data_IF_667554745403
#
_entry.id   IF_667554745403
#
_cell.length_a   1.000
_cell.length_b   1.000
_cell.length_c   1.000
_cell.angle_alpha   90.00
_cell.angle_beta   90.00
_cell.angle_gamma   90.00
#
_symmetry.space_group_name_H-M   'P 1'
#
loop_
_entity.id
_entity.type
_entity.pdbx_description
1 polymer ?
#
# COMPACT_ATOMS: atom_id res chain seq x y z
N UNK A 1 -44.40 -5.84 49.36
CA UNK A 1 -44.48 -6.21 47.80
C UNK A 1 -44.30 -5.15 46.47
N UNK A 2 -42.98 -5.00 46.05
CA UNK A 2 -41.89 -5.56 45.70
C UNK A 2 -42.86 -5.87 44.17
N UNK A 3 -42.77 -5.35 42.93
CA UNK A 3 -41.74 -5.33 42.03
C UNK A 3 -41.34 -4.40 41.02
N UNK A 4 -40.44 -4.05 40.81
CA UNK A 4 -40.10 -2.74 39.94
C UNK A 4 -39.31 -3.80 38.67
N UNK A 5 -40.06 -3.80 37.61
CA UNK A 5 -40.01 -4.41 36.12
C UNK A 5 -38.65 -3.44 35.67
N UNK A 6 -37.40 -3.90 36.10
CA UNK A 6 -36.35 -3.56 35.34
C UNK A 6 -35.92 -4.33 34.41
N UNK A 7 -36.34 -3.72 32.94
CA UNK A 7 -36.15 -4.85 31.59
C UNK A 7 -34.35 -4.35 31.18
N UNK A 8 -33.55 -5.47 31.74
CA UNK A 8 -32.43 -5.43 31.16
C UNK A 8 -32.07 -6.13 29.48
N UNK A 9 -31.78 -5.09 29.23
CA UNK A 9 -31.37 -5.32 28.19
C UNK A 9 -30.07 -5.82 28.04
N UNK A 10 -30.35 -7.21 28.19
CA UNK A 10 -28.86 -7.92 27.69
C UNK A 10 -28.39 -7.40 26.49
N UNK A 11 -27.55 -7.18 26.54
CA UNK A 11 -26.79 -6.45 25.06
C UNK A 11 -25.78 -8.27 24.71
N UNK A 12 -26.29 -8.94 23.88
CA UNK A 12 -25.44 -9.70 23.42
C UNK A 12 -24.78 -9.30 22.05
N UNK A 13 -23.73 -9.80 22.56
CA UNK A 13 -22.88 -9.24 21.19
C UNK A 13 -23.52 -9.89 20.17
N UNK A 14 -23.18 -9.08 19.25
CA UNK A 14 -23.81 -10.07 17.46
C UNK A 14 -22.63 -11.00 17.59
N UNK A 15 -23.38 -11.75 17.07
CA UNK A 15 -22.18 -13.14 16.99
C UNK A 15 -22.14 -12.49 15.09
N UNK A 16 -21.09 -12.68 14.83
CA UNK A 16 -20.54 -12.33 12.99
C UNK A 16 -19.33 -12.61 12.87
N UNK A 17 -19.01 -12.56 11.65
CA UNK A 17 -17.72 -12.84 11.50
C UNK A 17 -16.81 -11.96 11.28
N UNK A 18 -15.48 -12.14 12.47
CA UNK A 18 -14.40 -11.00 11.72
C UNK A 18 -13.26 -11.45 10.57
N UNK A 19 -13.13 -10.02 9.99
CA UNK A 19 -11.73 -10.38 8.89
C UNK A 19 -10.88 -9.48 9.29
N UNK A 20 -9.45 -10.29 9.44
CA UNK A 20 -8.28 -9.63 9.64
C UNK A 20 -7.24 -9.87 8.78
N UNK A 21 -6.40 -9.26 7.92
CA UNK A 21 -7.06 -7.41 8.31
C UNK A 21 -8.43 -7.18 7.39
N UNK A 22 -8.88 -5.65 7.95
CA UNK A 22 -10.02 -5.30 7.59
C UNK A 22 -9.91 -5.04 6.48
N UNK A 23 -8.65 -4.36 5.75
CA UNK A 23 -8.37 -3.88 4.52
C UNK A 23 -6.84 -4.44 4.35
N UNK A 24 -7.31 -5.52 3.60
CA UNK A 24 -6.06 -6.46 3.17
C UNK A 24 -5.25 -6.11 1.61
N UNK A 25 -3.78 -6.24 2.26
CA UNK A 25 -2.83 -5.47 1.10
C UNK A 25 -1.87 -6.34 1.24
N UNK A 26 -1.35 -6.75 -0.55
CA UNK A 26 -0.11 -7.47 -0.56
C UNK A 26 0.54 -7.03 -1.96
N UNK A 27 2.02 -6.97 -2.04
CA UNK A 27 2.58 -6.77 -2.94
C UNK A 27 2.89 -7.66 -3.80
N UNK A 28 2.84 -7.15 -5.32
CA UNK A 28 2.70 -8.33 -6.00
C UNK A 28 4.50 -9.03 -6.04
N UNK A 29 4.03 -10.45 -6.38
CA UNK A 29 5.32 -11.39 -6.14
C UNK A 29 5.44 -11.79 -4.66
N UNK A 30 4.50 -11.10 -3.69
CA UNK A 30 4.44 -10.87 -2.22
C UNK A 30 3.79 -12.35 -1.72
N UNK A 31 3.52 -12.18 -0.54
CA UNK A 31 2.56 -13.08 0.18
C UNK A 31 1.83 -12.35 1.55
N UNK A 32 0.67 -13.15 1.73
CA UNK A 32 -0.74 -12.15 2.54
C UNK A 32 -1.61 -13.37 3.39
N UNK A 33 -1.86 -13.07 4.55
CA UNK A 33 -3.02 -14.00 4.80
C UNK A 33 -3.97 -12.80 5.54
N UNK A 34 -5.05 -13.64 5.24
CA UNK A 34 -6.03 -13.22 5.85
C UNK A 34 -7.12 -14.35 6.57
N UNK A 35 -7.29 -13.57 8.49
CA UNK A 35 -7.86 -14.46 8.92
C UNK A 35 -9.15 -14.33 8.84
N UNK A 36 -10.26 -15.26 8.87
CA UNK A 36 -11.87 -15.33 9.21
C UNK A 36 -12.16 -15.94 10.26
N UNK A 37 -12.66 -14.95 11.41
CA UNK A 37 -13.23 -16.04 12.72
C UNK A 37 -14.64 -15.69 12.94
N UNK A 38 -15.22 -16.44 14.39
CA UNK A 38 -16.60 -16.66 13.94
C UNK A 38 -16.69 -16.94 15.45
N UNK A 39 -16.82 -16.23 16.54
CA UNK A 39 -16.83 -16.34 17.88
C UNK A 39 -18.22 -17.30 18.68
N UNK A 40 -18.26 -18.43 17.73
CA UNK A 40 -19.24 -19.85 17.95
C UNK A 40 -18.87 -20.94 18.52
N UNK A 41 -18.95 -21.56 19.41
CA UNK A 41 -19.08 -22.68 19.47
C UNK A 41 -19.35 -23.53 18.91
N UNK A 42 -18.70 -24.80 17.99
CA UNK A 42 -19.31 -26.07 17.12
C UNK A 42 -19.55 -25.26 16.19
N UNK A 43 -19.80 -23.74 15.64
CA UNK A 43 -19.95 -22.79 14.39
C UNK A 43 -18.73 -23.51 13.38
N UNK A 44 -19.02 -23.27 12.27
CA UNK A 44 -17.75 -23.25 11.12
C UNK A 44 -17.71 -22.09 10.25
N UNK A 45 -16.36 -21.94 9.78
CA UNK A 45 -16.00 -20.76 8.96
C UNK A 45 -14.68 -21.52 7.80
N UNK A 46 -15.15 -20.72 6.71
CA UNK A 46 -14.64 -20.76 5.40
C UNK A 46 -14.38 -20.31 4.27
N UNK A 47 -13.36 -19.71 4.20
CA UNK A 47 -12.79 -19.36 2.83
C UNK A 47 -13.69 -19.41 1.69
N UNK A 48 -13.97 -19.03 0.42
CA UNK A 48 -14.74 -19.00 -0.74
C UNK A 48 -13.88 -18.21 -1.98
N UNK A 49 -14.11 -18.45 -3.11
CA UNK A 49 -13.49 -17.54 -4.32
C UNK A 49 -12.29 -18.25 -4.19
N UNK A 50 -11.44 -19.09 -4.11
CA UNK A 50 -10.16 -19.29 -4.39
C UNK A 50 -10.48 -19.30 -6.28
N UNK A 51 -9.82 -18.17 -6.93
CA UNK A 51 -9.60 -18.14 -8.13
C UNK A 51 -7.92 -18.43 -9.19
N UNK A 52 -7.15 -19.10 -7.89
CA UNK A 52 -6.11 -19.07 -8.77
C UNK A 52 -5.03 -20.22 -7.73
N UNK A 53 -3.90 -20.87 -8.34
CA UNK A 53 -3.13 -21.72 -7.89
C UNK A 53 -2.32 -21.63 -6.90
N UNK A 54 -2.13 -20.11 -6.16
CA UNK A 54 -1.45 -19.19 -5.74
C UNK A 54 -2.37 -18.72 -4.37
N UNK A 55 -3.34 -19.30 -4.13
CA UNK A 55 -4.50 -19.16 -2.60
C UNK A 55 -4.53 -20.44 -2.35
N UNK A 56 -4.24 -20.47 -1.15
CA UNK A 56 -4.79 -22.21 0.14
C UNK A 56 -5.84 -21.76 0.89
N UNK A 57 -6.08 -22.63 1.27
CA UNK A 57 -7.41 -22.26 2.91
C UNK A 57 -6.69 -23.66 3.89
N UNK A 58 -6.21 -22.59 5.08
CA UNK A 58 -6.28 -23.54 6.43
C UNK A 58 -7.88 -23.50 7.29
N UNK A 59 -8.17 -24.54 7.24
CA UNK A 59 -9.62 -23.98 7.96
C UNK A 59 -9.38 -24.83 9.49
N UNK A 60 -10.01 -24.13 10.93
CA UNK A 60 -9.89 -24.30 11.66
C UNK A 60 -11.73 -24.47 12.53
N UNK A 61 -11.93 -25.03 13.99
CA UNK A 61 -13.24 -24.87 14.24
C UNK A 61 -14.11 -23.32 13.94
N UNK A 62 -12.87 -22.68 14.72
CA UNK A 62 -13.69 -21.10 14.77
C UNK A 62 -13.27 -19.89 13.69
N UNK A 63 -12.27 -20.39 13.32
CA UNK A 63 -11.28 -19.56 12.00
C UNK A 63 -10.83 -20.00 10.85
N UNK A 64 -11.07 -19.53 10.21
CA UNK A 64 -10.54 -20.01 8.64
C UNK A 64 -9.06 -19.18 7.92
N UNK A 65 -7.98 -19.68 7.39
CA UNK A 65 -7.10 -18.69 7.14
C UNK A 65 -6.89 -18.98 5.68
N UNK A 66 -6.96 -17.60 4.94
CA UNK A 66 -6.21 -17.94 3.56
C UNK A 66 -5.32 -17.16 3.44
N UNK A 67 -4.33 -18.30 2.97
CA UNK A 67 -2.80 -17.92 2.55
C UNK A 67 -2.81 -17.12 0.79
N UNK A 68 -1.94 -16.86 1.18
CA UNK A 68 -1.60 -16.00 -0.81
C UNK A 68 -0.17 -16.26 -0.67
N UNK A 69 -0.22 -16.39 -1.82
CA UNK A 69 2.02 -16.67 -2.03
C UNK A 69 2.00 -16.59 -3.50
N UNK A 70 3.12 -15.22 -4.12
CA UNK A 70 3.93 -15.38 -5.51
C UNK A 70 2.53 -14.25 -5.84
N UNK A 71 1.25 -13.68 -5.14
CA UNK A 71 0.48 -12.26 -5.98
C UNK A 71 0.71 -12.04 -6.99
N UNK A 72 -0.25 -12.13 -8.20
CA UNK A 72 -0.03 -11.18 -9.12
C UNK A 72 -1.45 -10.37 -9.23
N UNK A 73 -1.66 -9.38 -10.35
CA UNK A 73 -2.78 -8.73 -10.58
C UNK A 73 -4.04 -9.09 -10.48
N UNK A 74 -3.91 -10.40 -11.00
CA UNK A 74 -5.59 -11.23 -10.82
C UNK A 74 -5.63 -11.83 -9.21
N UNK A 75 -4.66 -12.08 -8.55
CA UNK A 75 -4.75 -12.39 -7.29
C UNK A 75 -5.85 -11.19 -6.15
N UNK A 76 -6.10 -10.42 -7.16
CA UNK A 76 -6.49 -9.11 -6.03
C UNK A 76 -8.19 -9.16 -6.32
N UNK A 77 -8.45 -8.55 -5.60
CA UNK A 77 -10.16 -8.39 -5.85
C UNK A 77 -11.11 -9.14 -4.54
N UNK A 78 -12.40 -9.72 -4.48
CA UNK A 78 -13.30 -9.84 -3.54
C UNK A 78 -12.83 -11.14 -3.07
N UNK A 79 -12.73 -11.14 -1.77
CA UNK A 79 -12.53 -12.71 -1.27
C UNK A 79 -13.64 -12.67 -0.60
N UNK A 80 -14.69 -13.90 -0.33
CA UNK A 80 -15.94 -14.37 0.85
C UNK A 80 -15.21 -15.00 2.01
N UNK A 81 -15.61 -14.87 3.05
CA UNK A 81 -15.90 -15.67 3.68
C UNK A 81 -17.36 -16.13 4.25
N UNK A 82 -17.42 -17.35 4.71
CA UNK A 82 -18.83 -18.28 4.99
C UNK A 82 -18.74 -18.55 6.51
N UNK A 83 -19.30 -18.44 7.55
CA UNK A 83 -19.92 -18.62 8.51
C UNK A 83 -21.22 -19.82 9.06
N UNK A 84 -21.14 -20.48 9.81
CA UNK A 84 -22.39 -21.49 10.46
C UNK A 84 -22.45 -21.14 11.66
N UNK A 85 -23.51 -20.69 12.62
CA UNK A 85 -22.95 -21.18 14.14
C UNK A 85 -25.45 -20.91 14.51
N UNK A 86 -25.04 -22.15 15.11
CA UNK A 86 -26.35 -22.74 15.47
C UNK A 86 -27.86 -22.47 14.39
N UNK A 87 -27.63 -23.13 13.43
CA UNK A 87 -28.21 -23.10 12.21
C UNK A 87 -28.29 -21.57 11.05
N UNK A 88 -27.45 -20.59 12.00
CA UNK A 88 -27.65 -19.17 11.41
C UNK A 88 -26.70 -18.96 10.40
N UNK A 89 -26.47 -18.38 9.62
CA UNK A 89 -25.34 -18.38 8.09
C UNK A 89 -25.27 -16.83 8.43
N UNK A 90 -23.70 -16.54 8.04
CA UNK A 90 -22.90 -15.32 8.46
C UNK A 90 -21.90 -15.01 6.65
N UNK A 91 -22.05 -14.35 6.43
CA UNK A 91 -21.59 -13.84 5.33
C UNK A 91 -20.20 -12.69 5.41
N UNK A 92 -19.16 -12.39 4.80
CA UNK A 92 -19.04 -11.24 4.85
C UNK A 92 -17.50 -11.11 3.77
N UNK A 93 -17.39 -10.24 3.30
CA UNK A 93 -16.64 -10.23 1.86
C UNK A 93 -15.07 -8.98 2.70
N UNK A 94 -14.39 -9.07 1.62
CA UNK A 94 -13.31 -7.97 2.04
C UNK A 94 -12.11 -8.04 0.58
N UNK A 95 -12.02 -6.68 0.05
CA UNK A 95 -10.98 -6.77 -1.32
C UNK A 95 -9.85 -6.45 -1.14
N UNK A 96 -9.03 -7.19 -1.45
CA UNK A 96 -7.75 -8.01 -1.76
C UNK A 96 -7.14 -6.80 -2.61
N UNK A 97 -6.13 -5.47 -2.18
CA UNK A 97 -5.56 -4.69 -3.28
C UNK A 97 -4.02 -5.39 -3.01
N UNK A 98 -3.85 -5.48 -4.52
CA UNK A 98 -2.17 -6.00 -5.25
C UNK A 98 -1.89 -4.90 -5.47
N UNK A 99 -0.66 -4.34 -4.95
CA UNK A 99 0.47 -3.46 -5.39
C UNK A 99 1.73 -3.64 -5.78
N UNK A 100 2.29 -2.70 -7.24
CA UNK A 100 3.69 -3.06 -7.42
C UNK A 100 3.78 -1.58 -6.79
N UNK A 101 5.06 -1.58 -6.38
CA UNK A 101 5.99 -0.08 -6.52
C UNK A 101 7.67 -0.07 -6.77
N UNK A 102 8.20 0.01 -7.61
CA UNK A 102 9.85 -0.08 -7.84
C UNK A 102 10.57 0.35 -6.52
N UNK A 103 12.08 -0.46 -6.50
CA UNK A 103 12.73 0.09 -4.81
C UNK A 103 13.49 1.51 -5.44
N UNK A 104 13.42 1.61 -6.67
CA UNK A 104 14.09 3.16 -6.70
C UNK A 104 13.75 3.24 -8.35
N UNK A 105 14.15 4.87 -8.59
CA UNK A 105 13.42 5.18 -9.96
C UNK A 105 14.78 5.74 -11.05
N UNK A 106 14.79 5.51 -11.71
CA UNK A 106 15.86 6.11 -12.88
C UNK A 106 15.87 7.25 -13.52
N UNK A 107 16.55 8.16 -13.04
CA UNK A 107 16.68 9.62 -13.71
C UNK A 107 17.86 9.73 -13.89
N UNK A 108 17.36 10.26 -15.67
CA UNK A 108 18.79 10.24 -16.64
C UNK A 108 18.45 12.02 -17.15
N UNK A 109 20.00 12.26 -17.51
CA UNK A 109 19.65 13.74 -17.95
C UNK A 109 20.15 13.79 -19.00
N UNK A 110 19.89 14.62 -20.04
CA UNK A 110 20.15 15.24 -21.58
C UNK A 110 20.30 16.68 -22.02
N UNK A 111 21.71 16.72 -21.99
CA UNK A 111 22.68 16.24 -22.38
C UNK A 111 22.97 15.74 -20.81
N UNK A 112 24.11 14.47 -20.98
CA UNK A 112 24.53 14.08 -19.46
C UNK A 112 25.00 14.80 -17.99
N UNK A 113 25.50 16.00 -18.49
CA UNK A 113 25.78 16.69 -17.83
C UNK A 113 25.38 18.20 -18.14
N UNK A 114 23.98 18.82 -17.71
CA UNK A 114 23.32 19.95 -17.67
C UNK A 114 24.16 21.51 -17.74
N UNK A 115 24.97 22.06 -18.21
CA UNK A 115 25.34 23.04 -18.15
C UNK A 115 24.68 24.77 -18.32
N UNK A 116 25.18 25.54 -17.07
CA UNK A 116 24.44 26.56 -17.18
C UNK A 116 24.31 27.37 -18.09
N UNK A 117 23.03 27.61 -18.16
CA UNK A 117 22.61 28.45 -19.97
C UNK A 117 22.33 27.66 -20.73
N UNK A 118 22.50 26.83 -20.73
CA UNK A 118 22.12 25.52 -21.37
C UNK A 118 20.60 24.61 -21.70
N UNK A 119 20.14 24.76 -22.56
CA UNK A 119 18.80 23.80 -22.49
C UNK A 119 18.87 22.58 -22.33
N UNK A 120 18.25 21.53 -21.33
CA UNK A 120 17.98 20.56 -21.70
C UNK A 120 16.76 19.64 -21.07
N UNK A 121 16.84 18.25 -20.79
CA UNK A 121 15.43 17.41 -20.44
C UNK A 121 16.13 16.52 -19.21
N UNK A 122 15.20 16.54 -18.39
CA UNK A 122 15.10 15.25 -17.48
C UNK A 122 14.20 13.92 -17.61
N UNK A 123 14.51 13.07 -17.55
CA UNK A 123 13.43 11.67 -18.05
C UNK A 123 13.92 10.89 -16.79
N UNK A 124 12.54 10.86 -16.43
CA UNK A 124 12.20 9.57 -15.15
C UNK A 124 11.64 8.43 -15.61
N UNK A 125 11.88 7.42 -15.43
CA UNK A 125 11.06 6.07 -15.76
C UNK A 125 11.07 5.61 -14.22
N UNK A 126 10.48 4.37 -14.12
CA UNK A 126 9.89 3.53 -12.77
C UNK A 126 9.20 2.25 -13.92
N UNK A 127 9.51 1.13 -13.56
CA UNK A 127 9.39 -0.30 -13.96
C UNK A 127 7.92 -0.86 -13.41
N UNK A 128 7.58 -1.44 -13.36
CA UNK A 128 6.44 -2.93 -12.85
C UNK A 128 5.47 -1.68 -11.56
N UNK A 129 4.81 -0.94 -12.12
CA UNK A 129 3.88 -0.22 -11.12
C UNK A 129 2.49 -0.26 -11.05
N UNK A 130 2.25 -0.77 -9.94
CA UNK A 130 0.89 -1.12 -10.33
C UNK A 130 -0.08 -0.73 -8.58
N UNK A 131 -1.28 -0.42 -8.65
CA UNK A 131 -2.28 -0.10 -9.93
C UNK A 131 -1.68 1.50 -9.91
N UNK A 132 -2.06 1.79 -11.61
CA UNK A 132 -2.11 3.18 -12.27
C UNK A 132 -3.15 4.41 -11.43
N UNK A 133 -4.55 4.14 -10.91
CA UNK A 133 -5.05 5.48 -10.58
C UNK A 133 -4.52 5.51 -9.16
N UNK A 134 -4.12 6.78 -8.54
CA UNK A 134 -4.02 7.48 -7.62
C UNK A 134 -2.62 7.75 -7.61
N UNK A 135 -1.86 7.15 -8.65
CA UNK A 135 -0.11 7.34 -8.76
C UNK A 135 0.12 8.82 -8.62
N UNK A 136 0.82 9.35 -8.17
CA UNK A 136 0.85 11.08 -8.19
C UNK A 136 2.50 10.94 -8.28
N UNK A 137 2.67 11.38 -9.48
CA UNK A 137 4.40 11.61 -9.88
C UNK A 137 4.15 13.13 -9.68
N UNK A 138 5.55 13.80 -9.37
CA UNK A 138 6.01 14.90 -8.58
C UNK A 138 7.38 15.46 -9.24
N UNK A 139 7.68 16.69 -10.23
CA UNK A 139 9.43 16.88 -10.33
C UNK A 139 9.33 17.99 -9.16
N UNK A 140 10.48 18.34 -8.41
CA UNK A 140 11.03 19.40 -7.78
C UNK A 140 12.54 19.82 -8.50
N UNK A 141 12.54 21.13 -8.25
CA UNK A 141 13.81 21.83 -8.12
C UNK A 141 13.67 21.93 -6.96
N UNK A 142 15.33 21.83 -6.34
CA UNK A 142 15.44 22.08 -5.08
C UNK A 142 14.47 21.41 -4.18
N UNK A 143 13.39 21.95 -3.82
CA UNK A 143 12.29 21.70 -2.72
C UNK A 143 11.33 22.49 -3.12
N UNK A 144 10.93 23.50 -4.56
CA UNK A 144 9.93 23.66 -5.52
C UNK A 144 9.62 22.59 -5.94
N UNK A 145 8.44 22.38 -5.50
CA UNK A 145 7.27 21.60 -6.46
C UNK A 145 6.84 22.42 -7.84
N UNK A 146 7.32 21.75 -9.19
CA UNK A 146 6.83 22.38 -9.69
C UNK A 146 5.38 21.70 -10.53
N UNK A 147 4.59 21.98 -11.12
CA UNK A 147 3.42 21.62 -11.97
C UNK A 147 3.23 20.15 -12.51
N UNK A 148 2.34 19.53 -12.16
CA UNK A 148 1.44 18.13 -12.11
C UNK A 148 2.52 17.64 -12.85
N UNK A 149 3.20 16.84 -12.82
CA UNK A 149 3.41 15.80 -13.85
C UNK A 149 2.80 14.81 -14.93
N UNK A 150 2.66 15.43 -16.22
CA UNK A 150 2.12 13.90 -16.91
C UNK A 150 3.21 12.83 -16.87
N UNK A 151 2.52 11.59 -17.01
CA UNK A 151 3.92 10.12 -17.38
C UNK A 151 2.88 9.17 -18.56
N UNK A 152 3.64 9.01 -19.17
CA UNK A 152 3.47 7.86 -20.22
C UNK A 152 3.45 6.43 -19.45
N UNK A 153 2.24 5.97 -19.39
CA UNK A 153 2.60 4.28 -19.14
C UNK A 153 2.47 3.37 -20.17
N UNK A 154 2.93 2.42 -20.45
CA UNK A 154 2.71 1.49 -21.19
C UNK A 154 2.51 -0.03 -20.30
N UNK A 155 1.84 -0.68 -20.21
CA UNK A 155 1.82 -2.10 -19.67
C UNK A 155 2.11 -3.04 -20.24
N UNK A 156 2.42 -3.71 -19.12
CA UNK A 156 3.56 -5.18 -19.24
C UNK A 156 2.64 -6.31 -19.50
N UNK A 157 3.29 -7.54 -20.17
CA UNK A 157 2.47 -8.70 -20.12
C UNK A 157 2.05 -9.37 -18.34
N UNK A 158 2.74 -9.07 -17.15
CA UNK A 158 2.23 -8.95 -15.98
C UNK A 158 0.77 -8.14 -15.55
N UNK A 159 0.36 -7.57 -16.28
CA UNK A 159 -0.59 -6.39 -15.96
C UNK A 159 -0.17 -5.33 -15.25
N UNK A 160 1.33 -4.81 -14.94
CA UNK A 160 1.92 -3.92 -14.86
C UNK A 160 2.38 -2.80 -15.39
N UNK A 161 2.61 -1.65 -14.95
CA UNK A 161 2.94 -0.35 -15.66
C UNK A 161 4.20 -0.15 -15.87
N UNK A 162 4.86 -0.17 -17.02
CA UNK A 162 6.18 0.81 -17.10
C UNK A 162 5.82 2.44 -16.74
N UNK A 163 5.76 3.22 -16.10
CA UNK A 163 5.95 4.80 -16.53
C UNK A 163 7.13 5.71 -16.99
N UNK A 164 7.13 6.60 -17.63
CA UNK A 164 7.80 7.40 -17.97
C UNK A 164 7.89 8.84 -17.86
N UNK A 165 8.15 9.70 -17.03
CA UNK A 165 7.87 11.08 -17.40
C UNK A 165 8.85 11.90 -18.07
N UNK A 166 9.11 12.98 -18.52
CA UNK A 166 9.80 13.68 -19.31
C UNK A 166 9.61 15.13 -18.87
N UNK A 167 10.78 16.22 -18.03
CA UNK A 167 10.72 17.30 -17.82
C UNK A 167 11.59 18.17 -19.22
N UNK A 168 11.49 18.79 -19.35
CA UNK A 168 11.99 19.97 -20.54
C UNK A 168 12.46 20.70 -19.04
N UNK A 169 13.72 21.14 -19.42
CA UNK A 169 14.51 22.40 -18.49
C UNK A 169 15.18 23.75 -19.60
N UNK A 170 14.87 24.68 -19.05
CA UNK A 170 15.29 25.95 -19.72
C UNK A 170 16.26 26.28 -19.48
N UNK A 171 17.25 26.71 -20.34
CA UNK A 171 18.79 27.00 -20.07
C UNK A 171 18.72 28.16 -19.06
N UNK A 172 17.71 28.92 -18.62
CA UNK A 172 17.57 29.58 -17.65
C UNK A 172 17.59 29.33 -16.20
N UNK A 173 16.98 27.97 -16.07
CA UNK A 173 16.56 27.59 -15.03
C UNK A 173 18.14 26.50 -14.68
N UNK A 174 19.17 26.42 -15.41
CA UNK A 174 19.98 25.73 -15.05
C UNK A 174 21.00 26.24 -14.18
N UNK A 175 21.33 26.43 -13.23
CA UNK A 175 22.35 27.26 -12.32
C UNK A 175 22.81 26.41 -11.45
N UNK A 176 24.03 26.76 -10.38
CA UNK A 176 24.66 26.08 -10.02
C UNK A 176 24.50 25.90 -8.72
N UNK A 177 24.30 24.13 -8.42
CA UNK A 177 23.65 24.00 -7.06
C UNK A 177 22.43 23.88 -6.94
N UNK A 178 21.64 23.65 -8.30
CA UNK A 178 20.22 23.34 -8.33
C UNK A 178 19.98 21.68 -8.63
N UNK A 179 19.12 21.19 -7.16
CA UNK A 179 19.20 19.81 -7.11
C UNK A 179 17.93 19.39 -8.06
N UNK A 180 17.62 18.37 -8.37
CA UNK A 180 15.97 17.60 -8.91
C UNK A 180 15.79 16.30 -8.04
N UNK A 181 14.55 16.75 -7.60
CA UNK A 181 13.83 15.37 -7.03
C UNK A 181 12.63 14.78 -7.71
N UNK A 182 12.54 13.61 -7.60
CA UNK A 182 11.21 12.42 -8.04
C UNK A 182 10.24 11.72 -7.50
N UNK A 183 9.79 12.13 -6.43
CA UNK A 183 9.17 11.21 -5.62
C UNK A 183 7.92 10.33 -6.22
N UNK A 184 7.68 9.18 -6.28
CA UNK A 184 6.48 8.28 -6.35
C UNK A 184 5.96 8.37 -5.20
N UNK A 185 4.35 8.37 -5.43
CA UNK A 185 3.33 9.00 -3.83
C UNK A 185 2.31 7.85 -4.76
N UNK A 186 1.46 7.40 -3.82
CA UNK A 186 0.18 6.86 -3.88
C UNK A 186 -0.42 7.40 -2.87
N UNK A 187 -1.62 7.78 -3.64
CA UNK A 187 -3.14 8.73 -3.11
C UNK A 187 -3.31 7.99 -1.97
N UNK A 188 -4.28 8.34 -1.31
CA UNK A 188 -4.60 7.99 0.31
C UNK A 188 -5.67 6.43 0.49
N UNK A 189 -5.61 5.62 -0.78
CA UNK A 189 -6.18 4.34 -0.68
C UNK A 189 -5.97 3.23 0.24
N UNK A 190 -4.06 3.03 0.33
CA UNK A 190 -3.16 2.69 1.13
C UNK A 190 -2.63 2.92 2.11
N UNK A 191 -4.32 2.95 3.50
CA UNK A 191 -3.65 3.23 4.75
C UNK A 191 -3.15 1.98 5.47
N UNK A 192 -1.95 2.04 5.34
CA UNK A 192 -0.87 0.62 6.32
C UNK A 192 -0.59 1.26 7.62
N UNK A 193 -2.46 1.06 8.64
CA UNK A 193 -2.16 1.42 10.07
C UNK A 193 -1.50 0.37 11.14
N UNK A 194 -0.23 0.65 11.18
CA UNK A 194 0.45 0.15 11.83
C UNK A 194 0.84 1.23 13.18
N UNK A 195 -0.40 1.11 14.42
CA UNK A 195 0.12 1.82 15.26
C UNK A 195 0.84 1.45 16.30
N UNK A 196 2.27 2.02 16.60
CA UNK A 196 3.08 1.29 17.89
C UNK A 196 3.14 2.54 18.67
N UNK A 197 2.65 2.53 19.94
CA UNK A 197 2.76 3.04 20.91
C UNK A 197 3.57 3.39 21.46
N UNK A 198 4.44 5.01 21.22
CA UNK A 198 5.46 5.39 21.88
C UNK A 198 5.64 5.90 23.41
N UNK A 199 5.71 5.46 24.50
CA UNK A 199 6.37 6.20 26.09
C UNK A 199 7.75 6.18 26.02
N UNK A 200 8.39 7.17 25.82
CA UNK A 200 9.69 7.43 26.28
C UNK A 200 10.71 6.82 25.81
N UNK A 201 12.00 7.42 25.52
CA UNK A 201 12.66 8.65 25.93
C UNK A 201 13.56 9.51 25.54
N UNK A 202 13.35 10.99 25.85
CA UNK A 202 14.77 12.11 25.52
C UNK A 202 15.83 11.36 26.38
N UNK A 203 16.92 11.28 25.73
CA UNK A 203 18.20 12.18 26.38
C UNK A 203 18.64 12.63 25.59
N UNK A 204 19.30 14.13 25.81
CA UNK A 204 19.80 15.43 24.96
C UNK A 204 21.51 14.74 24.86
N UNK A 205 22.15 14.95 23.69
CA UNK A 205 24.02 15.16 23.87
C UNK A 205 24.14 15.36 21.80
N UNK A 206 24.73 16.70 22.29
CA UNK A 206 25.06 17.56 21.51
C UNK A 206 26.48 17.63 20.62
N UNK A 207 26.85 16.57 19.83
CA UNK A 207 28.12 17.09 18.94
C UNK A 207 27.97 17.02 17.37
N UNK A 208 28.13 18.37 16.93
CA UNK A 208 28.44 18.38 15.68
C UNK A 208 30.13 17.29 14.75
N UNK A 209 29.29 16.71 13.58
CA UNK A 209 29.90 17.24 12.50
C UNK A 209 30.05 16.50 11.09
N UNK A 210 29.89 17.10 10.25
CA UNK A 210 29.82 17.61 8.81
C UNK A 210 29.64 15.82 8.37
N UNK A 211 28.74 15.27 7.58
CA UNK A 211 28.49 13.94 6.53
C UNK A 211 27.86 14.08 5.57
N UNK A 212 28.23 14.36 4.32
CA UNK A 212 27.51 14.45 3.70
C UNK A 212 26.82 13.06 2.74
N UNK A 213 25.38 12.66 3.33
CA UNK A 213 25.23 11.38 2.92
C UNK A 213 23.78 11.57 2.38
N UNK A 214 23.67 11.65 0.86
CA UNK A 214 24.11 10.70 -0.02
C UNK A 214 22.88 10.02 0.06
N UNK A 215 21.45 10.31 -1.05
CA UNK A 215 20.61 9.22 -1.94
C UNK A 215 19.62 8.44 -0.49
N UNK A 216 18.63 8.75 0.03
CA UNK A 216 18.04 7.68 0.19
C UNK A 216 16.01 8.71 0.07
N UNK A 217 15.71 8.02 -0.87
CA UNK A 217 14.14 8.21 -0.95
C UNK A 217 13.71 6.88 -0.14
N UNK A 218 13.08 7.81 1.12
CA UNK A 218 12.76 6.76 2.62
C UNK A 218 11.47 7.14 2.11
N UNK A 219 10.53 6.57 1.48
CA UNK A 219 9.10 6.28 1.88
C UNK A 219 8.74 6.44 3.18
N UNK A 220 8.70 7.38 3.58
CA UNK A 220 7.48 7.71 4.88
C UNK A 220 5.88 7.08 4.98
N UNK A 221 5.43 5.77 5.02
CA UNK A 221 4.21 5.52 5.01
C UNK A 221 3.68 6.25 6.44
N UNK A 222 1.91 6.88 6.39
CA UNK A 222 1.79 7.29 7.23
C UNK A 222 1.07 6.34 8.24
#
# INVERSE_FOLDING_TARGET
KEQGLSRVLGWRPAVGLVLVPPEPVVRFGGSAQLNCSLACAGGTVQWKGLDTNVESITSFPTHSILHVSNATVATGGTKSCHGTCHGQRYQRTVNLKVYALPDALQLEATPRALEPGQPGSLRCSAGQVYPLPGLVLSWYRGDQALPEADFDATETEEELFNIVSTLPVAGEEVGEGVEFRYPLSTGPAVAVGSTVSLLGLIVTGAVSRRLWKRFRARYELP
#
